data_IF_617233336056
#
_entry.id   IF_617233336056
#
_cell.length_a   1.000
_cell.length_b   1.000
_cell.length_c   1.000
_cell.angle_alpha   90.00
_cell.angle_beta   90.00
_cell.angle_gamma   90.00
#
_symmetry.space_group_name_H-M   'P 1'
#
loop_
_entity.id
_entity.type
_entity.pdbx_description
1 polymer ?
#
# COMPACT_ATOMS: atom_id res chain seq x y z
N UNK A 1 1.81 -9.33 8.67
CA UNK A 1 1.16 -8.91 9.78
C UNK A 1 0.12 -8.82 10.07
N UNK A 2 -0.84 -8.26 9.00
CA UNK A 2 -2.63 -8.10 9.24
C UNK A 2 -3.20 -9.50 9.33
N UNK A 3 -2.68 -10.70 8.92
CA UNK A 3 -3.40 -11.94 9.55
C UNK A 3 -3.08 -12.38 10.93
N UNK A 4 -1.75 -11.56 11.67
CA UNK A 4 -1.61 -12.24 12.56
C UNK A 4 -0.51 -13.67 12.75
N UNK A 5 0.19 -13.62 11.94
CA UNK A 5 1.08 -14.90 11.75
C UNK A 5 2.31 -14.40 12.12
N UNK A 6 2.35 -13.23 12.30
CA UNK A 6 3.52 -12.68 12.91
C UNK A 6 3.15 -12.48 14.64
N UNK A 7 4.35 -12.88 16.09
CA UNK A 7 3.95 -13.35 17.16
C UNK A 7 4.66 -11.55 17.35
N UNK A 8 3.88 -10.73 18.37
CA UNK A 8 4.47 -9.93 19.12
C UNK A 8 5.39 -10.40 19.84
N UNK A 9 5.15 -11.75 20.82
CA UNK A 9 5.90 -12.49 21.38
C UNK A 9 7.19 -12.75 21.15
N UNK A 10 7.28 -12.81 20.13
CA UNK A 10 8.80 -13.10 19.63
C UNK A 10 9.74 -12.09 19.24
N UNK A 11 9.15 -10.02 19.56
CA UNK A 11 9.39 -9.27 19.44
C UNK A 11 10.86 -9.19 20.83
N UNK A 12 12.07 -9.25 20.27
CA UNK A 12 12.83 -8.51 21.53
C UNK A 12 12.63 -6.95 21.37
N UNK A 13 13.72 -6.79 22.63
CA UNK A 13 13.56 -5.35 22.85
C UNK A 13 14.09 -4.46 22.08
N UNK A 14 13.09 -3.64 21.87
CA UNK A 14 12.87 -2.25 20.63
C UNK A 14 12.72 -2.71 19.34
N UNK A 15 12.29 -4.23 19.23
CA UNK A 15 12.37 -4.86 18.02
C UNK A 15 10.46 -4.58 17.79
N UNK A 16 10.10 -4.04 16.19
CA UNK A 16 9.43 -3.86 15.82
C UNK A 16 8.68 -5.27 15.34
N UNK A 17 7.30 -5.16 15.31
CA UNK A 17 6.84 -6.56 14.29
C UNK A 17 7.53 -6.65 12.44
N UNK A 18 8.09 -5.47 12.08
CA UNK A 18 8.48 -5.34 10.85
C UNK A 18 10.14 -6.49 10.88
N UNK A 19 10.84 -6.17 12.04
CA UNK A 19 12.20 -6.66 12.38
C UNK A 19 11.75 -8.51 12.39
N UNK A 20 10.76 -8.67 13.26
CA UNK A 20 10.35 -9.89 13.42
C UNK A 20 10.18 -10.74 12.26
N UNK A 21 9.65 -10.28 11.53
CA UNK A 21 9.40 -10.45 9.95
C UNK A 21 10.22 -10.67 8.94
N UNK A 22 11.03 -9.23 9.14
CA UNK A 22 12.29 -9.57 8.37
C UNK A 22 13.58 -11.08 8.77
N UNK A 23 13.32 -11.49 9.92
CA UNK A 23 14.01 -12.58 10.37
C UNK A 23 13.50 -13.61 10.31
N UNK A 24 12.10 -13.80 10.09
CA UNK A 24 11.47 -15.49 9.57
C UNK A 24 11.87 -15.19 8.33
N UNK A 25 11.88 -14.16 7.46
CA UNK A 25 12.04 -14.37 5.96
C UNK A 25 13.47 -14.57 5.38
N UNK A 26 14.27 -14.46 6.45
CA UNK A 26 15.60 -14.23 6.26
C UNK A 26 16.09 -16.06 6.82
N UNK A 27 15.01 -16.65 7.66
CA UNK A 27 15.35 -17.77 8.21
C UNK A 27 14.66 -18.56 7.12
N UNK A 28 13.91 -18.16 6.57
CA UNK A 28 13.20 -19.23 5.23
C UNK A 28 14.29 -19.17 4.19
N UNK A 29 14.85 -17.90 3.59
CA UNK A 29 16.00 -17.85 2.92
C UNK A 29 17.13 -18.51 3.09
N UNK A 30 17.57 -18.92 4.77
CA UNK A 30 18.16 -19.76 4.86
C UNK A 30 18.61 -20.75 5.03
N UNK A 31 17.29 -21.46 5.04
CA UNK A 31 16.47 -23.00 4.88
C UNK A 31 16.43 -23.22 2.86
N UNK A 32 16.94 -22.17 2.20
CA UNK A 32 17.03 -22.48 0.79
C UNK A 32 15.05 -22.22 0.29
N UNK A 33 14.08 -22.12 1.60
CA UNK A 33 13.16 -22.25 0.81
C UNK A 33 12.25 -21.00 0.06
N UNK A 34 13.15 -19.73 0.29
CA UNK A 34 12.28 -18.01 -0.43
C UNK A 34 14.15 -18.01 -1.12
N UNK A 35 14.02 -17.70 -2.26
CA UNK A 35 14.69 -16.84 -2.73
C UNK A 35 14.79 -14.88 -2.74
N UNK A 36 15.33 -14.65 -2.02
CA UNK A 36 15.81 -12.87 -1.87
C UNK A 36 15.78 -12.06 -2.31
N UNK A 37 15.67 -10.96 -3.48
CA UNK A 37 16.44 -10.28 -4.26
C UNK A 37 16.59 -8.94 -3.31
N UNK A 38 17.99 -8.87 -2.97
CA UNK A 38 18.26 -8.16 -2.22
C UNK A 38 18.96 -6.56 -2.78
N UNK A 39 17.88 -5.31 -2.51
CA UNK A 39 18.67 -4.30 -2.82
C UNK A 39 19.81 -3.90 -2.69
N UNK A 40 20.97 -3.82 -2.91
CA UNK A 40 22.26 -3.30 -2.06
C UNK A 40 22.66 -2.17 -2.02
N UNK A 41 22.09 -1.18 -3.17
CA UNK A 41 21.85 0.67 -3.11
C UNK A 41 21.08 0.57 -2.08
N UNK A 42 20.13 0.11 -1.55
CA UNK A 42 19.13 0.53 -0.79
C UNK A 42 19.75 0.14 0.82
N UNK A 43 20.12 0.89 1.42
CA UNK A 43 20.69 0.89 2.71
C UNK A 43 19.26 0.56 3.66
N UNK A 44 18.37 0.33 3.40
CA UNK A 44 17.06 0.52 4.44
C UNK A 44 15.91 -0.63 3.71
N UNK A 45 15.95 -0.99 2.71
CA UNK A 45 14.70 -1.71 1.93
C UNK A 45 15.65 -2.95 1.92
N UNK A 46 16.13 -3.85 2.67
CA UNK A 46 17.05 -5.02 2.35
C UNK A 46 16.38 -5.75 1.27
N UNK A 47 15.14 -5.87 1.05
CA UNK A 47 14.62 -6.83 0.39
C UNK A 47 13.58 -6.41 -0.42
N UNK A 48 13.91 -6.37 -1.52
CA UNK A 48 13.10 -5.86 -2.93
C UNK A 48 12.32 -6.43 -3.47
N UNK A 49 12.49 -7.53 -3.37
CA UNK A 49 11.21 -9.07 -3.75
C UNK A 49 12.13 -10.10 -3.45
N UNK A 50 11.03 -11.09 -3.17
CA UNK A 50 10.78 -12.64 -2.55
C UNK A 50 10.32 -13.86 -3.54
N UNK A 51 10.94 -14.74 -3.89
CA UNK A 51 10.01 -15.72 -4.68
C UNK A 51 10.53 -17.07 -4.20
N UNK A 52 8.94 -18.28 -4.02
CA UNK A 52 9.35 -19.23 -3.76
C UNK A 52 10.12 -20.28 -4.90
N UNK A 53 11.27 -21.28 -4.33
CA UNK A 53 11.64 -22.02 -5.43
C UNK A 53 10.51 -23.02 -6.01
N UNK A 54 10.59 -23.22 -7.36
CA UNK A 54 9.17 -24.13 -7.81
C UNK A 54 8.96 -25.33 -7.15
N UNK A 55 9.61 -26.48 -6.56
CA UNK A 55 9.29 -27.11 -5.64
C UNK A 55 8.88 -27.23 -4.64
N UNK A 56 8.94 -26.05 -3.81
CA UNK A 56 8.90 -25.33 -2.71
C UNK A 56 7.43 -24.74 -2.65
N UNK A 57 7.07 -24.10 -3.62
CA UNK A 57 5.53 -23.75 -4.25
C UNK A 57 4.60 -24.83 -4.51
N UNK A 58 5.06 -25.71 -5.19
CA UNK A 58 4.00 -27.00 -5.78
C UNK A 58 4.17 -27.50 -4.47
N UNK A 59 4.62 -27.93 -3.31
CA UNK A 59 5.06 -28.72 -2.13
C UNK A 59 3.79 -27.34 -1.03
N UNK A 60 3.53 -26.41 -1.19
CA UNK A 60 2.92 -25.55 -0.72
C UNK A 60 1.33 -25.55 -0.72
N UNK A 61 1.18 -25.81 -2.61
CA UNK A 61 0.22 -25.28 -3.17
C UNK A 61 -0.55 -26.90 -2.83
N UNK A 62 0.37 -28.31 -3.14
CA UNK A 62 -0.07 -29.07 -2.24
C UNK A 62 -0.99 -29.13 -1.00
N UNK A 63 -0.17 -28.63 0.07
CA UNK A 63 -0.20 -29.02 1.16
C UNK A 63 -1.81 -27.70 1.62
N UNK A 64 -1.66 -26.42 0.70
CA UNK A 64 -2.75 -25.75 1.03
C UNK A 64 -3.96 -26.51 0.94
N UNK A 65 -4.26 -26.74 -0.43
CA UNK A 65 -5.26 -27.87 -1.12
C UNK A 65 -5.70 -28.84 -0.35
N UNK A 66 -4.82 -29.75 0.75
CA UNK A 66 -5.00 -30.69 1.65
C UNK A 66 -5.71 -30.36 2.92
N UNK A 67 -5.32 -28.66 3.29
CA UNK A 67 -5.96 -28.21 4.34
C UNK A 67 -6.79 -27.52 4.31
N UNK A 68 -7.48 -27.13 3.09
CA UNK A 68 -8.45 -26.08 2.92
C UNK A 68 -8.08 -24.22 2.95
N UNK A 69 -6.58 -24.42 3.32
CA UNK A 69 -5.75 -23.05 3.93
C UNK A 69 -6.44 -22.19 3.15
N UNK A 70 -6.48 -22.36 1.88
CA UNK A 70 -6.10 -21.03 0.49
C UNK A 70 -7.34 -21.42 -0.82
N UNK A 71 -7.74 -20.86 -1.41
CA UNK A 71 -8.09 -21.07 -2.44
C UNK A 71 -7.66 -20.12 -3.50
N UNK A 72 -7.27 -20.82 -5.04
CA UNK A 72 -6.98 -20.22 -5.56
C UNK A 72 -7.52 -20.44 -6.82
N UNK A 73 -8.57 -19.65 -7.09
CA UNK A 73 -9.29 -18.95 -8.70
C UNK A 73 -8.37 -19.25 -9.32
N UNK A 74 -8.12 -19.62 -10.58
CA UNK A 74 -7.45 -19.52 -11.63
C UNK A 74 -8.13 -19.92 -13.28
N UNK A 75 -8.83 -18.81 -13.79
CA UNK A 75 -9.95 -19.47 -14.45
C UNK A 75 -9.45 -19.36 -16.21
N UNK A 76 -8.05 -19.89 -16.25
CA UNK A 76 -7.56 -20.24 -17.52
C UNK A 76 -8.07 -21.61 -17.93
N UNK A 77 -8.24 -22.48 -17.01
CA UNK A 77 -9.07 -23.72 -17.68
C UNK A 77 -10.70 -24.33 -17.22
N UNK A 78 -11.17 -24.42 -18.06
CA UNK A 78 -12.88 -24.23 -17.97
C UNK A 78 -13.32 -25.48 -17.16
N UNK A 79 -12.87 -25.18 -15.95
CA UNK A 79 -13.29 -26.28 -14.96
C UNK A 79 -14.62 -25.41 -14.67
N UNK A 80 -15.83 -26.51 -14.72
CA UNK A 80 -17.07 -26.22 -13.72
C UNK A 80 -16.87 -25.83 -12.83
N UNK A 81 -18.05 -24.99 -12.38
CA UNK A 81 -18.58 -24.90 -10.76
C UNK A 81 -18.15 -26.09 -9.80
N UNK A 82 -17.60 -25.13 -8.88
CA UNK A 82 -17.00 -26.79 -8.12
C UNK A 82 -17.19 -26.07 -6.74
N UNK A 83 -18.31 -25.84 -5.49
CA UNK A 83 -18.65 -26.23 -4.27
C UNK A 83 -18.28 -25.33 -3.57
N UNK A 84 -19.31 -24.72 -2.66
CA UNK A 84 -19.16 -24.22 -1.49
C UNK A 84 -17.63 -23.65 -1.06
N UNK A 85 -17.26 -22.62 -1.15
CA UNK A 85 -15.93 -22.02 -0.70
C UNK A 85 -15.79 -22.36 1.04
N UNK A 86 -15.40 -23.28 1.50
CA UNK A 86 -15.48 -23.25 2.88
C UNK A 86 -13.81 -22.55 3.39
N UNK A 87 -13.44 -21.98 2.77
CA UNK A 87 -11.29 -21.37 2.82
C UNK A 87 -11.57 -20.23 3.54
N UNK A 88 -10.71 -19.60 4.48
CA UNK A 88 -11.39 -18.32 5.10
C UNK A 88 -10.41 -17.36 3.96
N UNK A 89 -9.89 -17.98 3.29
CA UNK A 89 -8.31 -17.04 2.47
C UNK A 89 -9.21 -17.46 0.69
N UNK A 90 -9.01 -16.36 0.26
CA UNK A 90 -9.50 -16.46 -1.68
C UNK A 90 -8.16 -15.56 -2.01
N UNK A 91 -7.70 -16.21 -3.15
CA UNK A 91 -7.00 -15.69 -4.12
C UNK A 91 -7.22 -16.00 -5.27
N UNK A 92 -7.58 -14.58 -6.10
CA UNK A 92 -8.28 -14.50 -7.71
C UNK A 92 -7.15 -14.49 -8.67
N UNK A 93 -6.50 -14.84 -9.12
CA UNK A 93 -5.79 -14.89 -10.41
C UNK A 93 -6.24 -14.73 -11.74
N UNK A 94 -5.70 -13.47 -12.38
CA UNK A 94 -6.87 -13.21 -13.30
C UNK A 94 -6.00 -13.06 -14.36
N UNK A 95 -6.14 -13.66 -15.58
CA UNK A 95 -5.12 -13.59 -16.98
C UNK A 95 -5.75 -13.11 -18.36
N UNK A 96 -7.03 -12.89 -18.58
CA UNK A 96 -7.87 -12.88 -19.70
C UNK A 96 -8.23 -11.03 -19.38
N UNK A 97 -8.39 -10.82 -20.81
CA UNK A 97 -8.90 -9.66 -21.71
C UNK A 97 -10.81 -9.94 -21.40
N UNK A 98 -11.31 -11.10 -21.28
CA UNK A 98 -12.71 -10.85 -21.86
C UNK A 98 -13.53 -10.08 -20.92
N UNK A 99 -14.27 -9.59 -20.65
CA UNK A 99 -15.32 -8.44 -20.37
C UNK A 99 -16.63 -8.62 -19.13
N UNK A 100 -16.42 -10.04 -19.34
CA UNK A 100 -17.94 -10.67 -18.81
C UNK A 100 -18.06 -11.75 -17.49
N UNK A 101 -16.76 -11.77 -16.80
CA UNK A 101 -16.34 -12.59 -15.45
C UNK A 101 -17.14 -11.56 -14.60
N UNK A 102 -17.73 -12.25 -13.91
CA UNK A 102 -18.96 -11.94 -13.25
C UNK A 102 -18.06 -13.03 -11.82
N UNK A 103 -17.51 -12.58 -10.65
CA UNK A 103 -17.09 -13.77 -9.99
C UNK A 103 -18.32 -13.03 -9.08
N UNK A 104 -19.29 -14.30 -8.97
CA UNK A 104 -20.05 -14.47 -7.79
C UNK A 104 -19.44 -14.72 -6.47
N UNK A 105 -18.74 -13.52 -5.99
CA UNK A 105 -18.51 -13.10 -4.59
C UNK A 105 -19.58 -13.00 -3.60
N UNK A 106 -20.82 -13.10 -4.08
CA UNK A 106 -21.72 -13.17 -3.09
C UNK A 106 -21.59 -14.34 -1.76
N UNK A 107 -21.20 -15.37 -2.16
CA UNK A 107 -20.94 -16.48 -1.34
C UNK A 107 -19.98 -16.46 -0.02
N UNK A 108 -18.46 -15.26 -0.44
CA UNK A 108 -17.08 -15.36 -0.06
C UNK A 108 -17.42 -14.02 1.29
N UNK A 109 -18.72 -14.32 1.87
CA UNK A 109 -19.09 -13.18 3.61
C UNK A 109 -17.91 -13.84 4.29
N UNK A 110 -17.46 -14.87 4.51
CA UNK A 110 -17.17 -15.77 5.65
C UNK A 110 -15.78 -15.21 5.34
N UNK A 111 -15.21 -14.81 4.26
CA UNK A 111 -13.55 -14.52 4.21
C UNK A 111 -13.01 -13.75 5.27
N UNK A 112 -11.69 -13.39 5.30
CA UNK A 112 -10.73 -13.36 6.16
C UNK A 112 -9.73 -12.14 5.25
N UNK A 113 -8.71 -13.01 3.95
CA UNK A 113 -8.34 -12.44 3.55
C UNK A 113 -8.94 -12.88 1.92
N UNK A 114 -9.17 -11.96 1.37
CA UNK A 114 -9.52 -11.51 -0.58
C UNK A 114 -8.17 -10.66 -1.59
N UNK A 115 -8.18 -11.56 -2.16
CA UNK A 115 -6.76 -10.89 -2.86
C UNK A 115 -7.31 -10.80 -4.45
N UNK A 116 -7.26 -9.98 -5.15
CA UNK A 116 -7.49 -10.05 -6.66
C UNK A 116 -5.99 -9.82 -7.14
N UNK A 117 -5.19 -10.76 -8.01
CA UNK A 117 -3.97 -10.38 -8.45
C UNK A 117 -4.08 -10.55 -10.06
N UNK A 118 -3.61 -9.57 -10.70
CA UNK A 118 -2.98 -9.66 -11.98
C UNK A 118 -1.67 -10.06 -12.26
N UNK A 119 -1.91 -11.19 -13.15
CA UNK A 119 -0.36 -12.07 -13.56
C UNK A 119 0.03 -11.15 -14.98
N UNK A 120 -0.96 -9.80 -15.66
CA UNK A 120 -0.80 -9.47 -16.77
C UNK A 120 -0.10 -7.75 -16.71
N UNK A 121 -0.08 -7.35 -17.58
CA UNK A 121 0.92 -6.17 -18.23
C UNK A 121 -0.20 -5.04 -17.84
N UNK A 122 -1.50 -5.43 -18.24
CA UNK A 122 -2.59 -4.87 -18.77
C UNK A 122 -3.42 -4.04 -17.67
N UNK A 123 -4.34 -2.93 -17.95
CA UNK A 123 -5.32 -2.40 -16.81
C UNK A 123 -7.00 -3.10 -16.98
N UNK A 124 -7.47 -3.88 -16.03
CA UNK A 124 -8.23 -4.61 -16.54
C UNK A 124 -9.36 -3.68 -15.87
N UNK A 125 -10.80 -3.80 -17.47
CA UNK A 125 -11.67 -2.71 -16.82
C UNK A 125 -12.96 -3.61 -15.49
N UNK A 126 -12.61 -3.54 -14.96
CA UNK A 126 -13.96 -4.32 -13.86
C UNK A 126 -14.94 -3.31 -13.37
N UNK A 127 -16.41 -3.84 -13.30
CA UNK A 127 -17.34 -3.18 -13.31
C UNK A 127 -18.13 -3.75 -11.85
N UNK A 128 -17.88 -3.59 -10.38
CA UNK A 128 -18.80 -3.71 -9.45
C UNK A 128 -19.14 -5.37 -8.94
N UNK A 129 -17.62 -6.12 -9.09
CA UNK A 129 -18.24 -7.20 -8.74
C UNK A 129 -18.02 -7.37 -7.02
N UNK A 130 -17.60 -6.50 -6.39
CA UNK A 130 -17.39 -6.43 -4.87
C UNK A 130 -18.45 -5.51 -4.55
N UNK A 131 -19.12 -6.37 -3.77
CA UNK A 131 -20.14 -5.59 -2.55
C UNK A 131 -19.52 -5.81 -1.10
N UNK A 132 -19.31 -4.41 -0.09
CA UNK A 132 -18.54 -4.53 0.92
C UNK A 132 -19.42 -5.19 1.84
N UNK A 133 -20.28 -4.45 1.66
CA UNK A 133 -21.66 -4.92 3.13
C UNK A 133 -21.52 -6.56 3.17
N UNK A 134 -21.27 -7.18 2.21
CA UNK A 134 -21.30 -8.83 2.28
C UNK A 134 -20.26 -9.44 3.34
N UNK A 135 -19.38 -9.11 3.67
CA UNK A 135 -18.11 -9.26 4.45
C UNK A 135 -17.68 -8.80 5.96
N UNK A 136 -17.92 -9.35 6.84
CA UNK A 136 -18.19 -9.72 8.24
C UNK A 136 -16.53 -9.95 8.66
N UNK A 137 -15.77 -10.45 8.06
CA UNK A 137 -14.54 -10.90 9.08
C UNK A 137 -13.60 -10.35 8.34
N UNK A 138 -13.29 -9.90 6.81
CA UNK A 138 -12.07 -9.38 5.64
C UNK A 138 -11.76 -8.50 7.18
N UNK A 139 -10.04 -8.90 6.26
CA UNK A 139 -9.12 -8.24 7.26
C UNK A 139 -8.49 -7.87 6.45
N UNK A 140 -8.12 -8.33 4.98
CA UNK A 140 -7.34 -7.92 4.15
C UNK A 140 -7.79 -8.08 3.04
N UNK A 141 -8.04 -7.30 2.50
CA UNK A 141 -8.72 -6.82 0.83
C UNK A 141 -7.41 -6.10 0.01
N UNK A 142 -6.77 -6.92 -0.99
CA UNK A 142 -6.01 -6.36 -1.90
C UNK A 142 -6.45 -6.62 -3.71
N UNK A 143 -6.61 -4.95 -4.25
CA UNK A 143 -7.47 -5.19 -5.18
C UNK A 143 -6.13 -4.47 -6.02
N UNK A 144 -5.20 -5.32 -6.95
CA UNK A 144 -4.17 -5.03 -7.56
C UNK A 144 -4.64 -4.87 -9.04
N UNK A 145 -4.45 -4.01 -10.13
CA UNK A 145 -4.75 -3.43 -11.28
C UNK A 145 -6.14 -3.93 -11.43
N UNK A 146 -6.93 -3.04 -10.67
CA UNK A 146 -8.46 -3.19 -10.62
C UNK A 146 -8.97 -2.21 -10.71
N UNK A 147 -9.55 -2.13 -11.84
CA UNK A 147 -10.45 -0.97 -12.34
C UNK A 147 -11.82 -0.85 -12.00
N UNK A 148 -11.97 0.30 -11.22
CA UNK A 148 -13.81 0.89 -10.65
C UNK A 148 -14.68 1.16 -11.50
N UNK A 149 -16.22 0.71 -11.34
CA UNK A 149 -16.62 1.82 -12.59
C UNK A 149 -16.94 3.21 -11.97
N UNK A 150 -17.04 4.06 -13.17
CA UNK A 150 -16.98 5.77 -13.02
C UNK A 150 -15.81 5.87 -12.20
N UNK A 151 -14.33 5.35 -12.02
CA UNK A 151 -13.28 5.28 -11.05
C UNK A 151 -13.57 5.42 -9.29
N UNK A 152 -14.43 5.13 -8.75
CA UNK A 152 -15.25 4.91 -7.45
C UNK A 152 -15.56 3.94 -6.52
N UNK A 153 -15.16 3.79 -5.74
CA UNK A 153 -15.08 2.59 -4.59
C UNK A 153 -16.67 2.26 -4.07
N UNK A 154 -17.15 1.00 -4.45
CA UNK A 154 -18.33 1.02 -3.94
C UNK A 154 -19.01 1.03 -2.88
N UNK A 155 -20.35 1.52 -2.58
CA UNK A 155 -20.28 1.53 -0.96
C UNK A 155 -20.51 0.62 -0.02
N UNK A 156 -20.23 1.41 1.09
CA UNK A 156 -20.14 0.32 2.32
C UNK A 156 -18.97 -0.32 2.47
N UNK A 157 -17.97 0.53 2.04
CA UNK A 157 -16.17 0.30 2.76
C UNK A 157 -16.19 0.10 4.06
N UNK A 158 -17.02 0.95 4.83
CA UNK A 158 -17.11 1.16 5.88
C UNK A 158 -17.59 0.33 7.42
N UNK A 159 -18.30 -0.48 6.36
CA UNK A 159 -18.58 -1.63 7.01
C UNK A 159 -18.04 -3.07 7.15
N UNK A 160 -16.40 -2.79 6.46
CA UNK A 160 -15.18 -3.61 6.91
C UNK A 160 -14.64 -3.31 7.90
N UNK A 161 -15.31 -3.77 9.09
CA UNK A 161 -14.85 -3.51 10.64
C UNK A 161 -13.89 -4.07 10.77
N UNK A 162 -13.37 -4.94 10.05
CA UNK A 162 -12.29 -5.55 10.76
C UNK A 162 -11.43 -5.73 9.75
N UNK A 163 -11.31 -4.92 8.54
CA UNK A 163 -10.18 -4.66 8.21
C UNK A 163 -8.76 -3.66 8.34
N UNK A 164 -8.15 -4.50 8.42
CA UNK A 164 -6.48 -4.21 8.25
C UNK A 164 -5.70 -3.53 7.39
N UNK A 165 -5.97 -4.20 5.87
CA UNK A 165 -4.97 -4.15 5.47
C UNK A 165 -5.85 -3.48 3.91
N UNK A 166 -5.93 -2.66 3.16
CA UNK A 166 -6.50 -2.39 2.37
C UNK A 166 -5.24 -1.68 1.35
N UNK A 167 -5.19 -2.65 -0.16
CA UNK A 167 -4.35 -2.50 -0.91
C UNK A 167 -4.85 -2.18 -2.40
N UNK A 168 -4.81 -0.58 -3.05
CA UNK A 168 -5.36 -0.34 -4.53
C UNK A 168 -4.48 -0.19 -5.38
N UNK A 169 -2.99 -0.48 -4.89
CA UNK A 169 -1.97 -0.70 -5.50
C UNK A 169 -2.37 -0.72 -7.76
N UNK A 170 -1.68 -0.12 -8.61
CA UNK A 170 -1.74 -0.05 -9.77
C UNK A 170 -3.41 -0.15 -10.29
N UNK A 171 -4.71 0.08 -9.28
CA UNK A 171 -5.54 0.33 -9.11
C UNK A 171 -6.54 1.51 -10.21
N UNK A 172 -7.38 1.74 -11.12
CA UNK A 172 -8.06 2.80 -11.19
C UNK A 172 -9.14 3.06 -10.71
N UNK A 173 -9.06 4.26 -9.58
CA UNK A 173 -9.70 4.81 -8.66
C UNK A 173 -9.71 6.45 -8.86
N UNK A 174 -10.00 6.97 -8.98
CA UNK A 174 -10.50 8.40 -9.61
C UNK A 174 -10.76 9.12 -7.89
N UNK A 175 -11.84 8.79 -7.33
CA UNK A 175 -12.07 8.85 -5.79
C UNK A 175 -12.36 8.63 -4.80
N UNK A 176 -11.98 8.72 -3.70
CA UNK A 176 -11.96 7.85 -2.43
C UNK A 176 -13.15 8.11 -1.46
N UNK A 177 -14.25 6.91 -1.35
CA UNK A 177 -15.29 8.19 -0.26
C UNK A 177 -14.47 8.08 1.11
N UNK A 178 -15.45 9.92 1.68
CA UNK A 178 -15.01 10.05 3.07
C UNK A 178 -15.20 8.93 4.36
N UNK A 179 -15.93 7.77 3.82
CA UNK A 179 -16.52 6.57 4.58
C UNK A 179 -15.15 5.54 4.91
N UNK A 180 -14.08 5.81 3.73
CA UNK A 180 -12.92 5.06 4.05
C UNK A 180 -11.62 5.38 5.54
N UNK A 181 -11.76 6.79 5.83
CA UNK A 181 -11.25 7.33 7.48
C UNK A 181 -12.17 6.94 8.23
N UNK A 182 -13.43 6.15 8.34
CA UNK A 182 -14.05 5.81 9.45
C UNK A 182 -13.99 3.98 10.16
N UNK A 183 -13.18 3.61 8.86
CA UNK A 183 -12.36 2.12 9.25
C UNK A 183 -11.71 2.04 10.27
N UNK A 184 -12.19 1.06 11.54
CA UNK A 184 -11.59 1.37 12.92
C UNK A 184 -10.00 0.40 12.50
N UNK A 185 -9.99 -0.51 12.09
CA UNK A 185 -9.23 -1.20 12.48
C UNK A 185 -7.93 -1.06 11.29
N UNK A 186 -8.04 -0.18 10.42
CA UNK A 186 -7.09 0.20 9.35
C UNK A 186 -5.68 0.41 9.90
N UNK A 187 -4.47 -0.47 9.31
CA UNK A 187 -3.24 -0.59 9.59
C UNK A 187 -2.75 -0.02 8.06
N UNK A 188 -2.71 -0.88 6.99
CA UNK A 188 -2.45 -0.48 5.96
C UNK A 188 -2.97 -0.42 4.83
N UNK A 189 -3.06 1.40 4.67
CA UNK A 189 -3.33 1.47 3.22
C UNK A 189 -2.50 1.87 2.14
N UNK A 190 -2.56 1.41 1.32
CA UNK A 190 -2.01 1.59 -0.29
C UNK A 190 -2.99 1.72 -0.90
N UNK A 191 -1.98 3.32 -1.56
CA UNK A 191 -2.94 4.07 -2.68
C UNK A 191 -1.53 4.20 -3.48
N UNK A 192 -0.76 3.16 -4.11
CA UNK A 192 -0.06 3.82 -5.51
C UNK A 192 -0.56 2.73 -6.51
N UNK A 193 -2.01 3.90 -6.87
CA UNK A 193 -2.40 3.90 -7.98
C UNK A 193 -1.88 3.89 -9.28
N UNK A 194 -2.12 3.42 -10.57
CA UNK A 194 -1.25 3.67 -11.60
C UNK A 194 -2.39 4.54 -12.72
N UNK A 195 -1.51 5.70 -13.32
CA UNK A 195 -2.46 6.18 -13.58
C UNK A 195 -1.57 7.13 -15.55
N UNK A 196 -2.19 6.38 -16.09
CA UNK A 196 -1.67 7.16 -17.56
C UNK A 196 -1.95 8.59 -17.69
N UNK A 197 -0.65 8.95 -18.55
CA UNK A 197 -0.47 10.45 -18.29
C UNK A 197 -1.36 11.68 -18.24
N UNK A 198 -2.91 11.00 -18.91
CA UNK A 198 -3.93 12.12 -18.71
C UNK A 198 -4.78 11.95 -18.15
N UNK A 199 -4.58 10.98 -17.16
CA UNK A 199 -5.52 10.41 -15.97
C UNK A 199 -5.95 11.60 -15.01
N UNK A 200 -6.83 12.22 -14.55
CA UNK A 200 -7.20 12.71 -13.35
C UNK A 200 -6.60 12.75 -12.06
N UNK A 201 -6.26 13.33 -11.28
CA UNK A 201 -5.32 13.09 -9.67
C UNK A 201 -6.47 12.24 -8.73
N UNK A 202 -6.17 10.95 -7.82
CA UNK A 202 -6.48 10.92 -7.15
C UNK A 202 -7.51 11.73 -5.59
N UNK A 203 -8.32 11.66 -6.13
CA UNK A 203 -9.73 12.50 -5.36
C UNK A 203 -9.07 12.00 -3.58
N UNK A 204 -8.58 12.46 -2.62
CA UNK A 204 -8.86 12.00 -0.76
C UNK A 204 -9.11 12.85 -0.85
N UNK A 205 -10.05 12.57 0.90
CA UNK A 205 -10.75 12.74 1.67
C UNK A 205 -9.85 13.24 2.97
N UNK A 206 -9.57 14.13 2.73
CA UNK A 206 -9.17 15.09 4.17
C UNK A 206 -9.20 14.96 5.66
N UNK A 207 -9.26 13.39 5.44
CA UNK A 207 -9.77 12.65 7.38
C UNK A 207 -8.98 11.73 7.34
N UNK A 208 -7.85 11.27 6.06
CA UNK A 208 -6.79 10.14 6.70
C UNK A 208 -5.97 10.58 8.00
N UNK A 209 -5.85 11.56 8.74
CA UNK A 209 -5.69 12.05 10.13
C UNK A 209 -6.33 11.84 11.09
N UNK A 210 -7.72 10.88 10.89
CA UNK A 210 -8.37 10.51 11.98
C UNK A 210 -7.50 9.08 11.72
N UNK A 211 -7.56 8.16 11.49
CA UNK A 211 -7.18 6.78 11.30
C UNK A 211 -6.03 6.55 12.23
N UNK A 212 -6.11 6.83 13.51
CA UNK A 212 -5.32 6.33 14.51
C UNK A 212 -4.37 5.41 14.78
N UNK A 213 -4.84 4.30 14.12
CA UNK A 213 -4.52 2.61 13.68
C UNK A 213 -3.71 2.67 12.91
N UNK A 214 -3.56 3.44 11.82
CA UNK A 214 -2.60 3.35 10.32
C UNK A 214 -1.13 3.53 11.07
N UNK A 215 -0.26 2.28 10.56
CA UNK A 215 0.90 2.28 10.44
C UNK A 215 1.92 2.38 9.29
N UNK A 216 1.04 2.04 7.98
CA UNK A 216 1.68 1.70 6.50
C UNK A 216 0.55 2.91 5.39
N UNK A 217 1.23 3.54 5.17
CA UNK A 217 0.25 4.63 4.22
C UNK A 217 1.44 4.76 3.04
N UNK A 218 0.89 4.63 1.47
CA UNK A 218 1.65 4.38 0.58
C UNK A 218 0.87 5.43 -0.50
N UNK A 219 0.99 6.63 -0.88
CA UNK A 219 0.24 7.57 -1.09
C UNK A 219 0.76 7.44 -2.83
N UNK A 220 -0.44 7.86 -3.83
CA UNK A 220 0.17 8.19 -5.18
C UNK A 220 0.23 9.83 -4.89
N UNK A 221 1.64 10.04 -6.00
CA UNK A 221 1.97 11.41 -6.44
C UNK A 221 1.28 12.46 -6.92
N UNK A 222 0.66 11.63 -7.86
CA UNK A 222 -0.53 12.75 -8.17
C UNK A 222 -1.98 12.49 -7.86
N UNK A 223 -2.23 12.93 -6.91
CA UNK A 223 -3.27 13.46 -6.19
C UNK A 223 -4.33 14.83 -5.83
N UNK A 224 -5.25 15.05 -5.32
CA UNK A 224 -6.04 16.10 -4.81
C UNK A 224 -6.65 15.58 -3.64
N UNK A 225 -7.12 16.81 -2.52
CA UNK A 225 -7.93 16.82 -1.94
C UNK A 225 -9.64 17.20 -2.15
N UNK A 226 -10.19 16.12 -1.36
CA UNK A 226 -11.69 16.40 -1.74
C UNK A 226 -11.98 17.98 -0.81
N UNK A 227 -12.43 19.17 -0.99
CA UNK A 227 -12.58 20.37 -0.82
C UNK A 227 -11.34 21.38 -0.87
N UNK A 228 -9.92 20.70 -1.60
CA UNK A 228 -8.56 21.56 -1.67
C UNK A 228 -8.04 21.37 -0.51
N UNK A 229 -7.25 22.81 -0.30
CA UNK A 229 -6.29 22.03 0.52
C UNK A 229 -5.52 21.30 0.61
N UNK A 230 -4.55 20.99 1.87
CA UNK A 230 -3.24 20.07 1.77
C UNK A 230 -3.56 19.22 2.67
N UNK A 231 -3.24 17.83 2.04
CA UNK A 231 -3.68 16.33 3.12
C UNK A 231 -2.72 16.60 4.20
N UNK A 232 -3.40 16.96 5.36
CA UNK A 232 -3.59 16.50 6.72
C UNK A 232 -3.18 15.12 7.36
N UNK A 233 -1.58 15.46 7.75
CA UNK A 233 -1.26 13.77 8.12
C UNK A 233 -1.08 13.91 10.26
N UNK A 234 -0.63 14.98 10.32
CA UNK A 234 -0.68 15.14 12.26
C UNK A 234 -1.89 13.86 12.99
N UNK A 235 -1.48 13.88 14.03
CA UNK A 235 -1.75 12.94 15.13
C UNK A 235 -1.90 11.26 14.63
N UNK A 236 -1.16 11.24 13.59
CA UNK A 236 -0.95 9.88 13.34
C UNK A 236 0.05 8.67 13.50
N UNK A 237 0.03 8.65 15.02
CA UNK A 237 1.27 8.60 16.05
C UNK A 237 1.62 6.96 16.00
N UNK A 238 0.47 6.11 15.36
CA UNK A 238 0.99 4.53 14.99
C UNK A 238 1.65 4.54 13.81
N UNK A 239 1.97 5.86 13.13
CA UNK A 239 2.76 5.59 11.48
C UNK A 239 4.21 5.09 11.80
N UNK A 240 4.41 3.62 11.42
CA UNK A 240 5.68 3.62 11.53
C UNK A 240 6.49 3.49 9.34
N UNK A 241 5.35 3.87 8.91
CA UNK A 241 5.96 4.57 6.96
C UNK A 241 4.89 5.08 6.65
N UNK A 242 5.50 5.87 5.40
CA UNK A 242 4.77 7.07 4.58
C UNK A 242 5.44 7.34 3.54
N UNK A 243 5.06 6.93 2.83
CA UNK A 243 5.65 7.07 0.99
C UNK A 243 4.76 7.65 -0.17
N UNK A 244 5.42 8.59 -0.70
CA UNK A 244 4.95 9.31 -2.18
C UNK A 244 4.10 10.84 -1.43
N UNK A 245 4.95 11.39 -0.09
CA UNK A 245 4.55 12.70 0.49
C UNK A 245 5.07 13.64 -0.28
N UNK A 246 4.40 14.68 -0.84
CA UNK A 246 5.17 15.53 -1.18
C UNK A 246 4.37 17.26 -0.68
N UNK A 247 5.71 18.34 -0.74
CA UNK A 247 5.43 19.37 0.15
C UNK A 247 4.55 20.32 -0.57
N UNK A 248 3.77 20.08 -1.86
CA UNK A 248 2.84 20.77 -2.82
C UNK A 248 1.29 20.69 -1.82
N UNK A 249 1.33 19.44 -2.07
CA UNK A 249 -0.14 19.10 -1.78
C UNK A 249 -0.84 18.08 -0.71
N UNK A 250 0.84 18.16 0.47
CA UNK A 250 0.78 17.79 1.96
C UNK A 250 1.11 18.72 2.93
N UNK A 251 0.21 18.70 3.72
CA UNK A 251 0.88 19.39 4.91
C UNK A 251 2.03 18.61 5.63
N UNK A 252 3.62 19.04 5.38
CA UNK A 252 4.84 17.66 6.33
C UNK A 252 5.20 18.73 7.50
N UNK A 253 4.90 19.37 8.06
CA UNK A 253 4.79 20.39 8.77
C UNK A 253 4.64 19.44 10.56
N UNK A 254 4.26 18.24 10.49
CA UNK A 254 4.21 17.21 11.52
C UNK A 254 4.68 16.34 11.09
N UNK A 255 5.41 15.60 10.38
CA UNK A 255 5.99 14.86 9.98
C UNK A 255 7.25 13.98 10.78
N UNK A 256 7.82 15.15 11.06
CA UNK A 256 9.27 14.55 11.89
C UNK A 256 9.00 14.80 13.21
N UNK A 257 7.41 15.03 13.56
CA UNK A 257 7.06 14.96 15.35
C UNK A 257 6.29 13.62 15.65
N UNK A 258 5.63 12.80 14.44
CA UNK A 258 5.53 11.30 14.55
C UNK A 258 6.78 10.75 15.05
N UNK A 259 5.70 9.74 16.57
CA UNK A 259 6.93 9.29 17.69
C UNK A 259 6.94 7.77 16.74
N UNK A 260 6.90 7.49 15.88
CA UNK A 260 6.87 5.66 15.47
C UNK A 260 7.30 5.90 14.29
N UNK A 261 7.35 6.70 13.40
CA UNK A 261 7.75 6.69 12.15
C UNK A 261 8.66 6.98 11.90
N UNK A 262 9.47 5.62 11.15
CA UNK A 262 10.96 5.14 10.71
C UNK A 262 11.21 4.87 9.48
N UNK A 263 10.36 5.39 8.44
CA UNK A 263 10.72 5.12 6.94
C UNK A 263 10.15 6.64 6.71
N UNK A 264 10.31 7.11 5.89
CA UNK A 264 9.69 8.77 5.20
C UNK A 264 10.07 8.50 3.88
N UNK A 265 9.45 8.67 3.05
CA UNK A 265 10.14 9.24 1.10
C UNK A 265 8.62 10.30 1.10
N UNK A 266 9.70 11.59 0.66
CA UNK A 266 8.96 12.69 0.71
C UNK A 266 9.73 13.28 -0.38
N UNK A 267 8.89 14.17 -1.39
CA UNK A 267 9.42 15.07 -2.40
C UNK A 267 9.14 16.57 -1.72
N UNK A 268 10.40 17.47 -1.79
CA UNK A 268 10.42 18.92 -1.64
C UNK A 268 10.75 19.71 -2.45
N UNK A 269 9.08 20.63 -3.10
CA UNK A 269 9.84 21.66 -3.94
C UNK A 269 9.99 22.88 -3.66
N UNK A 270 10.21 23.09 -2.28
CA UNK A 270 10.53 24.59 -1.88
C UNK A 270 11.97 24.44 -0.88
N UNK A 271 12.53 25.76 -0.82
CA UNK A 271 13.76 25.74 0.67
C UNK A 271 13.36 25.39 1.74
N UNK A 272 12.28 26.17 1.95
CA UNK A 272 11.67 26.54 3.21
C UNK A 272 10.97 25.02 3.66
N UNK A 273 10.72 23.96 3.01
CA UNK A 273 10.71 23.05 3.39
C UNK A 273 11.54 21.55 3.66
N UNK A 274 12.28 22.15 2.76
CA UNK A 274 13.83 21.80 2.76
C UNK A 274 14.24 21.52 3.66
N UNK A 275 14.52 23.00 4.33
CA UNK A 275 15.23 23.26 5.74
C UNK A 275 14.74 22.59 6.95
N UNK A 276 13.25 22.24 6.99
CA UNK A 276 12.64 21.64 7.98
C UNK A 276 12.92 20.20 8.20
N UNK A 277 12.79 19.73 7.12
CA UNK A 277 12.71 18.68 6.53
C UNK A 277 14.34 17.94 7.39
N UNK A 278 15.23 18.72 7.00
CA UNK A 278 16.55 19.16 7.62
C UNK A 278 16.97 18.75 8.51
N UNK A 279 16.20 20.12 9.26
CA UNK A 279 16.12 19.78 11.04
C UNK A 279 15.65 18.75 11.71
N UNK A 280 14.61 18.40 10.74
CA UNK A 280 13.71 17.36 11.76
C UNK A 280 14.51 16.36 11.55
N UNK A 281 15.41 15.95 10.31
CA UNK A 281 15.89 14.53 10.45
C UNK A 281 17.17 14.43 11.41
N UNK A 282 17.95 16.01 11.70
CA UNK A 282 19.16 16.26 12.69
C UNK A 282 18.85 15.60 13.86
N UNK A 283 17.63 16.19 14.44
CA UNK A 283 17.15 16.19 15.87
C UNK A 283 16.43 15.02 16.31
N UNK A 284 16.58 14.16 15.13
CA UNK A 284 15.61 12.26 15.23
C UNK A 284 16.29 11.08 14.81
N UNK A 285 17.36 11.23 14.19
CA UNK A 285 18.06 10.61 13.54
C UNK A 285 18.38 8.98 13.99
N UNK A 286 18.08 9.13 15.07
CA UNK A 286 18.26 7.69 15.43
C UNK A 286 16.69 7.04 16.01
N UNK A 287 15.59 7.50 15.49
CA UNK A 287 14.56 7.00 15.22
C UNK A 287 14.06 6.79 13.80
N UNK A 288 14.71 7.02 12.78
CA UNK A 288 14.27 6.88 11.33
C UNK A 288 15.42 5.46 10.99
N UNK A 289 14.66 4.96 10.39
CA UNK A 289 15.71 3.52 9.78
C UNK A 289 15.86 4.10 8.50
N UNK A 290 14.84 4.68 7.79
CA UNK A 290 15.12 5.33 6.19
C UNK A 290 14.34 6.58 5.50
N UNK A 291 15.00 7.03 5.24
CA UNK A 291 14.59 8.88 4.54
C UNK A 291 15.53 8.77 3.31
N UNK A 292 14.02 9.02 2.50
CA UNK A 292 14.35 9.18 1.05
C UNK A 292 14.08 10.82 0.65
N UNK A 293 14.52 11.85 0.30
CA UNK A 293 13.81 12.72 -0.15
C UNK A 293 14.35 13.11 -1.30
N UNK A 294 13.28 13.42 -2.27
CA UNK A 294 13.60 13.60 -3.80
C UNK A 294 13.21 15.22 -3.56
N UNK A 295 14.18 16.28 -3.79
CA UNK A 295 14.51 17.77 -4.62
C UNK A 295 14.22 17.59 -5.95
N UNK A 296 13.46 18.56 -5.76
CA UNK A 296 12.66 19.21 -7.14
C UNK A 296 12.42 20.65 -7.24
N UNK A 297 13.27 21.48 -6.71
CA UNK A 297 13.40 22.86 -6.99
C UNK A 297 13.56 23.54 -8.20
N UNK A 298 12.85 24.24 -8.63
CA UNK A 298 12.81 25.13 -10.17
C UNK A 298 14.18 26.28 -9.80
N UNK A 299 15.26 26.11 -10.46
CA UNK A 299 16.18 27.47 -10.31
C UNK A 299 15.72 28.29 -10.79
N UNK A 300 15.47 29.25 -10.71
CA UNK A 300 14.81 30.83 -10.99
C UNK A 300 16.03 31.71 -11.58
N UNK A 301 16.38 30.76 -13.09
CA UNK A 301 17.36 31.46 -13.54
C UNK A 301 17.65 33.09 -13.91
N UNK A 302 16.60 33.98 -13.55
CA UNK A 302 16.16 35.04 -13.97
C UNK A 302 16.49 36.04 -12.36
N UNK A 303 17.90 35.44 -12.09
CA UNK A 303 18.46 37.05 -11.51
C UNK A 303 19.44 37.73 -12.41
N UNK A 304 19.10 38.88 -12.30
CA UNK A 304 19.93 39.81 -13.05
C UNK A 304 21.19 40.59 -12.15
N UNK A 305 21.95 39.48 -12.30
CA UNK A 305 22.99 39.71 -12.19
C UNK A 305 24.00 38.89 -13.00
N UNK A 306 24.02 39.32 -14.28
CA UNK A 306 24.77 39.32 -15.84
C UNK A 306 25.97 40.54 -15.73
N UNK A 307 25.93 41.32 -14.35
CA UNK A 307 26.80 42.91 -15.09
C UNK A 307 27.59 42.98 -13.60
N UNK A 308 28.63 42.26 -13.45
CA UNK A 308 29.89 42.67 -12.82
C UNK A 308 30.94 41.38 -13.29
N UNK A 309 31.41 41.39 -14.52
CA UNK A 309 32.37 40.52 -15.01
C UNK A 309 32.99 41.43 -16.67
N UNK A 310 32.94 42.63 -16.65
CA UNK A 310 33.86 43.27 -17.63
C UNK A 310 34.03 44.47 -17.54
N UNK A 311 35.32 44.79 -17.09
CA UNK A 311 35.58 46.25 -16.60
C UNK A 311 36.59 46.33 -15.58
N UNK A 312 37.91 46.29 -15.96
CA UNK A 312 38.89 46.65 -15.23
C UNK A 312 40.57 45.52 -15.19
#
# INVERSE_FOLDING_TARGET
MAEGMISSEDKGRRETLRDVAERYLFELANRCMVHVDIDEMSIYNRFKSCRLHDLIRDLCLSKVKKEGFLEVMDREMGREESSICKTNRLVIHVETLDNDLYYNIGEAKNKRSLLFLNKGSRIMKRYNCIKFGIFKYLKILVLECYTFENGKLPEGIEKLKLLKLLSLKKSYVIELPPSICKLPCLQTLNLKVDFAVHSPPLRLPNSIYKMRRLRHLFLNSHRSIIGGGKLKLEGLNELEMITGVNSWGDDITHLGNLPNLQVLEVRILDEQNLSMMVDHMLNHQERFRSIKLWIDMDVNMNSEDGSTLLGG
#
